data_IF_551234258517
#
_entry.id   IF_551234258517
#
_cell.length_a   1.000
_cell.length_b   1.000
_cell.length_c   1.000
_cell.angle_alpha   90.00
_cell.angle_beta   90.00
_cell.angle_gamma   90.00
#
_symmetry.space_group_name_H-M   'P 1'
#
loop_
_entity.id
_entity.type
_entity.pdbx_description
1 polymer ?
#
# COMPACT_ATOMS: atom_id res chain seq x y z
N UNK A 1 18.19 6.93 15.75
CA UNK A 1 18.60 7.12 14.09
C UNK A 1 18.17 5.47 13.97
N UNK A 2 17.29 5.13 13.42
CA UNK A 2 16.79 3.54 12.74
C UNK A 2 18.30 3.37 11.31
N UNK A 3 18.40 2.13 11.80
CA UNK A 3 19.57 1.59 10.55
C UNK A 3 19.02 1.55 9.42
N UNK A 4 19.79 1.02 8.36
CA UNK A 4 19.60 0.82 6.95
C UNK A 4 20.65 -0.56 6.45
N UNK A 5 20.11 -1.83 6.87
CA UNK A 5 20.62 -2.92 7.05
C UNK A 5 21.22 -3.85 5.92
N UNK A 6 20.06 -3.29 4.84
CA UNK A 6 19.95 -3.76 2.75
C UNK A 6 21.19 -3.00 2.93
N UNK A 7 21.08 -1.41 2.35
CA UNK A 7 21.85 -0.40 2.19
C UNK A 7 23.59 -0.81 2.81
N UNK A 8 23.64 -0.48 3.67
CA UNK A 8 24.83 -1.12 4.68
C UNK A 8 25.24 -2.22 4.16
N UNK A 9 24.91 -3.33 3.33
CA UNK A 9 25.08 -4.80 3.42
C UNK A 9 25.37 -4.24 2.06
N UNK A 10 25.04 -3.87 0.86
CA UNK A 10 25.42 -3.34 -0.24
C UNK A 10 26.18 -2.38 -0.33
N UNK A 11 26.54 -1.22 0.14
CA UNK A 11 27.82 -0.87 0.31
C UNK A 11 28.87 -1.53 0.79
N UNK A 12 28.95 -1.82 1.78
CA UNK A 12 30.13 -2.75 2.28
C UNK A 12 30.37 -3.56 0.69
N UNK A 13 29.49 -4.15 0.59
CA UNK A 13 29.78 -5.77 -0.65
C UNK A 13 30.27 -5.03 -1.70
N UNK A 14 29.48 -4.30 -2.51
CA UNK A 14 30.01 -2.77 -3.31
C UNK A 14 31.67 -1.97 -2.89
N UNK A 15 31.86 -1.84 -2.10
CA UNK A 15 32.77 -0.92 -1.92
C UNK A 15 34.26 -2.10 -1.83
N UNK A 16 34.10 -3.46 -1.60
CA UNK A 16 34.89 -4.62 -1.42
C UNK A 16 35.40 -4.84 -2.80
N UNK A 17 34.70 -4.23 -4.05
CA UNK A 17 35.31 -4.66 -4.96
C UNK A 17 35.12 -6.25 -5.65
N UNK A 18 34.45 -7.13 -5.56
CA UNK A 18 34.03 -8.46 -5.37
C UNK A 18 33.90 -8.36 -6.82
N UNK A 19 35.02 -9.69 -7.18
CA UNK A 19 35.12 -9.87 -8.56
C UNK A 19 33.40 -11.02 -8.94
N UNK A 20 32.55 -10.78 -9.28
CA UNK A 20 30.81 -11.05 -9.65
C UNK A 20 31.14 -13.12 -10.11
N UNK A 21 31.07 -13.78 -10.15
CA UNK A 21 30.93 -14.92 -10.41
C UNK A 21 29.18 -15.49 -10.23
N UNK A 22 28.52 -14.79 -9.09
CA UNK A 22 26.98 -15.06 -9.52
C UNK A 22 26.49 -14.43 -10.56
N UNK A 23 24.88 -14.20 -10.06
CA UNK A 23 23.70 -13.53 -11.13
C UNK A 23 23.95 -12.29 -10.15
N UNK A 24 23.55 -11.26 -10.70
CA UNK A 24 22.85 -10.97 -12.57
C UNK A 24 24.20 -10.96 -13.29
N UNK A 25 23.36 -11.20 -14.50
CA UNK A 25 24.43 -11.33 -15.66
C UNK A 25 25.38 -10.27 -15.76
N UNK A 26 24.86 -8.97 -15.09
CA UNK A 26 25.87 -7.06 -15.70
C UNK A 26 26.88 -7.65 -14.68
N UNK A 27 27.06 -8.63 -13.71
CA UNK A 27 28.40 -8.73 -13.17
C UNK A 27 28.59 -7.24 -12.07
N UNK A 28 27.61 -6.52 -12.06
CA UNK A 28 27.76 -4.95 -11.30
C UNK A 28 28.22 -3.94 -12.51
N UNK A 29 28.13 -4.03 -13.69
CA UNK A 29 28.60 -3.17 -14.50
C UNK A 29 27.45 -3.03 -15.74
N UNK A 30 27.36 -1.73 -16.20
CA UNK A 30 26.17 -1.51 -16.91
C UNK A 30 25.95 -0.25 -17.35
N UNK A 31 25.08 -0.17 -18.44
CA UNK A 31 24.96 1.32 -18.70
C UNK A 31 23.96 1.85 -17.85
N UNK A 32 23.69 1.47 -17.00
CA UNK A 32 22.21 2.63 -15.97
C UNK A 32 23.31 3.06 -15.15
N UNK A 33 24.76 3.08 -14.58
CA UNK A 33 25.26 3.42 -13.52
C UNK A 33 24.67 2.74 -12.29
N UNK A 34 23.91 2.01 -11.95
CA UNK A 34 23.84 1.42 -11.42
C UNK A 34 23.51 0.10 -10.34
N UNK A 35 24.40 -0.68 -11.74
CA UNK A 35 24.36 -2.18 -11.78
C UNK A 35 24.98 -2.10 -10.63
N UNK A 36 26.11 -2.01 -10.05
CA UNK A 36 26.62 -2.69 -9.05
C UNK A 36 26.06 -2.53 -7.27
N UNK A 37 24.94 -1.72 -7.27
CA UNK A 37 24.03 -1.83 -6.62
C UNK A 37 23.00 -2.87 -6.02
N UNK A 38 22.90 -3.37 -7.84
CA UNK A 38 22.28 -4.86 -8.01
C UNK A 38 22.47 -6.48 -7.80
N UNK A 39 22.45 -6.62 -7.29
CA UNK A 39 22.38 -7.59 -6.12
C UNK A 39 21.49 -9.16 -6.48
N UNK A 40 22.16 -10.13 -5.73
CA UNK A 40 20.45 -11.40 -5.05
C UNK A 40 21.63 -11.57 -3.81
N UNK A 41 20.65 -13.00 -3.98
CA UNK A 41 20.52 -13.83 -2.46
C UNK A 41 22.23 -14.57 -2.20
N UNK A 42 23.44 -13.36 -2.29
CA UNK A 42 24.89 -13.75 -1.91
C UNK A 42 24.64 -14.05 -0.17
N UNK A 43 26.04 -14.75 -0.18
CA UNK A 43 26.14 -15.08 1.65
C UNK A 43 26.31 -13.59 2.06
N UNK A 44 25.28 -13.64 3.20
CA UNK A 44 25.38 -12.33 3.88
C UNK A 44 24.02 -11.51 3.47
N UNK A 45 23.63 -11.61 2.26
CA UNK A 45 22.57 -11.30 1.61
C UNK A 45 21.30 -12.07 2.27
N UNK A 46 19.95 -11.99 2.06
CA UNK A 46 18.95 -12.27 2.95
C UNK A 46 18.07 -12.50 1.83
N UNK A 47 16.82 -13.50 1.84
CA UNK A 47 15.73 -14.38 0.90
C UNK A 47 14.60 -13.21 1.29
N UNK A 48 13.50 -12.13 0.47
CA UNK A 48 12.45 -11.76 0.53
C UNK A 48 11.31 -12.92 1.44
N UNK A 49 11.66 -14.05 0.99
CA UNK A 49 10.23 -14.48 1.31
C UNK A 49 10.57 -15.46 2.40
N UNK A 50 11.82 -15.28 2.92
CA UNK A 50 12.42 -16.61 4.25
C UNK A 50 13.34 -15.08 4.92
N UNK A 51 13.25 -13.74 5.14
CA UNK A 51 14.26 -13.04 5.68
C UNK A 51 14.39 -13.66 7.60
N UNK A 52 16.22 -13.75 7.29
CA UNK A 52 16.44 -14.11 8.58
C UNK A 52 17.76 -13.07 9.00
N UNK A 53 18.29 -12.34 8.09
CA UNK A 53 19.45 -10.97 8.19
C UNK A 53 19.00 -9.89 7.93
N UNK A 54 19.49 -9.00 6.84
CA UNK A 54 19.23 -7.73 6.80
C UNK A 54 18.26 -7.66 6.18
N UNK A 55 17.20 -8.25 5.62
CA UNK A 55 16.08 -7.76 5.44
C UNK A 55 14.91 -8.06 6.31
N UNK A 56 15.26 -8.89 7.14
CA UNK A 56 14.38 -8.90 8.14
C UNK A 56 14.79 -7.97 9.09
N UNK A 57 16.02 -7.20 9.39
CA UNK A 57 15.97 -6.42 10.60
C UNK A 57 14.99 -5.37 9.53
N UNK A 58 15.60 -4.69 8.79
CA UNK A 58 14.18 -3.98 7.76
C UNK A 58 13.40 -3.41 7.88
N UNK A 59 12.70 -5.09 7.59
CA UNK A 59 11.08 -5.13 7.70
C UNK A 59 11.01 -4.77 9.74
N UNK A 60 11.79 -5.41 10.74
CA UNK A 60 11.35 -4.43 11.68
C UNK A 60 11.20 -3.29 12.25
N UNK A 61 12.42 -2.63 11.15
CA UNK A 61 12.22 -1.36 11.24
C UNK A 61 11.17 -0.46 10.73
N UNK A 62 10.62 -1.03 9.87
CA UNK A 62 9.27 -0.73 9.08
C UNK A 62 8.20 -0.95 9.83
N UNK A 63 8.23 -2.22 10.70
CA UNK A 63 7.20 -2.53 11.56
C UNK A 63 7.11 -1.72 12.60
N UNK A 64 8.36 -1.56 13.04
CA UNK A 64 8.31 -0.25 14.44
C UNK A 64 7.33 1.16 14.03
N UNK A 65 7.86 1.26 13.10
CA UNK A 65 7.66 2.97 12.17
C UNK A 65 5.67 3.21 12.28
N UNK A 66 5.61 1.67 11.30
CA UNK A 66 4.30 1.32 11.27
C UNK A 66 3.14 1.02 12.55
N UNK A 67 3.85 0.46 13.67
CA UNK A 67 3.19 -0.06 14.70
C UNK A 67 2.43 -1.32 14.48
N UNK A 68 2.70 -2.07 13.30
CA UNK A 68 2.40 -3.40 13.06
C UNK A 68 3.59 -4.27 12.41
N UNK A 69 3.17 -5.32 12.31
CA UNK A 69 4.16 -5.96 11.26
C UNK A 69 3.63 -5.93 9.83
N UNK A 70 5.12 -5.57 9.14
CA UNK A 70 5.05 -5.20 8.09
C UNK A 70 6.06 -5.92 7.17
N UNK A 71 5.42 -6.53 6.00
CA UNK A 71 6.61 -7.09 4.87
C UNK A 71 6.64 -6.33 4.09
N UNK A 72 7.80 -6.37 3.10
CA UNK A 72 8.33 -5.78 1.55
C UNK A 72 7.37 -6.55 0.59
N UNK A 73 7.27 -5.92 -0.24
CA UNK A 73 7.24 -6.06 -1.82
C UNK A 73 7.65 -5.17 -2.62
N UNK A 74 8.49 -5.85 -3.40
CA UNK A 74 9.04 -5.21 -5.19
C UNK A 74 8.34 -5.49 -5.84
N UNK A 75 7.11 -5.66 -5.90
CA UNK A 75 6.17 -5.59 -7.09
C UNK A 75 4.71 -4.98 -7.09
N UNK A 76 5.00 -4.02 -6.44
CA UNK A 76 3.72 -2.96 -5.49
C UNK A 76 2.54 -3.71 -4.82
N UNK A 77 2.02 -3.00 -4.57
CA UNK A 77 0.56 -3.28 -3.75
C UNK A 77 -0.39 -4.48 -4.37
N UNK A 78 0.16 -4.62 -6.27
CA UNK A 78 -0.88 -5.67 -6.44
C UNK A 78 -0.12 -6.81 -6.26
N UNK A 79 0.58 -7.47 -5.83
CA UNK A 79 1.13 -8.52 -4.97
C UNK A 79 0.69 -8.63 -3.67
N UNK A 80 0.66 -7.53 -3.17
CA UNK A 80 0.18 -7.48 -1.42
C UNK A 80 -1.42 -7.56 -1.42
N UNK A 81 -2.18 -7.08 -2.53
CA UNK A 81 -3.40 -8.00 -2.16
C UNK A 81 -3.92 -8.91 -2.62
N UNK A 82 -3.46 -9.32 -3.79
CA UNK A 82 -3.33 -10.68 -3.80
C UNK A 82 -2.66 -11.70 -2.45
N UNK A 83 -1.90 -11.56 -1.77
CA UNK A 83 -1.62 -11.86 -0.78
C UNK A 83 -2.66 -12.35 0.82
N UNK A 84 -2.79 -10.87 0.68
CA UNK A 84 -4.22 -10.35 1.72
C UNK A 84 -5.35 -11.86 1.59
N UNK A 85 -5.76 -11.26 0.03
CA UNK A 85 -6.90 -12.37 -0.36
C UNK A 85 -6.56 -13.95 -0.58
N UNK A 86 -5.97 -14.39 -0.45
CA UNK A 86 -5.01 -15.54 -0.64
C UNK A 86 -5.13 -16.21 1.13
N UNK A 87 -4.14 -15.53 1.75
CA UNK A 87 -4.35 -15.63 3.39
C UNK A 87 -5.88 -15.89 3.89
N UNK A 88 -6.75 -14.79 3.61
CA UNK A 88 -8.28 -14.54 4.25
C UNK A 88 -8.90 -15.73 3.76
N UNK A 89 -9.31 -16.15 2.56
CA UNK A 89 -9.76 -16.98 1.72
C UNK A 89 -9.34 -18.39 2.15
N UNK A 90 -8.20 -18.70 2.00
CA UNK A 90 -7.35 -20.18 2.93
C UNK A 90 -7.97 -19.99 4.06
N UNK A 91 -7.63 -19.02 5.21
CA UNK A 91 -7.73 -18.97 6.39
C UNK A 91 -9.47 -19.60 7.33
N UNK A 92 -10.49 -18.90 6.04
CA UNK A 92 -11.86 -19.26 5.71
C UNK A 92 -11.59 -20.79 5.06
N UNK A 93 -11.28 -21.57 5.06
CA UNK A 93 -11.28 -22.72 4.31
C UNK A 93 -11.72 -23.05 2.95
N UNK A 94 -11.74 -21.76 2.08
CA UNK A 94 -11.86 -21.55 0.55
C UNK A 94 -13.06 -21.56 0.58
N UNK A 95 -14.40 -20.94 1.69
CA UNK A 95 -15.69 -20.82 1.80
C UNK A 95 -16.08 -19.55 1.84
N UNK A 96 -17.42 -18.91 1.56
CA UNK A 96 -17.87 -18.22 1.44
C UNK A 96 -17.77 -16.78 0.21
N UNK A 97 -17.91 -15.78 0.71
CA UNK A 97 -18.02 -14.64 -0.38
C UNK A 97 -16.55 -13.30 0.32
N UNK A 98 -16.01 -12.94 -0.64
CA UNK A 98 -15.65 -11.20 -0.34
C UNK A 98 -17.24 -10.28 -0.59
N UNK A 99 -16.89 -9.30 0.36
CA UNK A 99 -17.79 -7.84 -0.12
C UNK A 99 -17.03 -7.35 -0.13
N UNK A 100 -17.06 -6.76 -1.47
CA UNK A 100 -15.88 -5.70 -1.96
C UNK A 100 -16.58 -4.03 -2.40
N UNK A 101 -16.41 -2.97 -1.80
CA UNK A 101 -16.41 -1.82 -2.77
C UNK A 101 -16.51 -1.66 -4.22
N UNK A 102 -17.24 -1.42 -4.97
CA UNK A 102 -17.18 -1.53 -6.54
C UNK A 102 -16.15 -1.07 -7.17
N UNK A 103 -15.22 0.20 -6.43
CA UNK A 103 -13.98 0.45 -6.93
C UNK A 103 -13.29 0.05 -6.82
N UNK A 104 -12.99 -1.54 -6.36
CA UNK A 104 -11.79 -2.03 -6.41
C UNK A 104 -10.90 -2.05 -7.39
N UNK A 105 -9.53 -2.13 -6.85
CA UNK A 105 -8.51 -1.88 -7.80
C UNK A 105 -8.05 -3.41 -9.24
N UNK A 106 -7.82 -3.60 -10.35
CA UNK A 106 -7.81 -4.68 -11.03
C UNK A 106 -6.96 -6.01 -10.40
N UNK A 107 -5.97 -5.68 -9.12
CA UNK A 107 -5.49 -6.38 -9.08
C UNK A 107 -6.25 -7.25 -7.64
N UNK A 108 -7.54 -7.03 -6.99
CA UNK A 108 -8.91 -7.58 -6.66
C UNK A 108 -9.45 -8.28 -7.62
N UNK A 109 -9.72 -7.99 -8.92
CA UNK A 109 -10.17 -8.96 -10.00
C UNK A 109 -9.28 -9.87 -10.29
N UNK A 110 -7.86 -9.51 -10.09
CA UNK A 110 -7.24 -11.09 -10.65
C UNK A 110 -7.09 -12.15 -9.60
N UNK A 111 -7.11 -11.71 -8.41
CA UNK A 111 -6.90 -12.18 -7.00
C UNK A 111 -8.28 -13.13 -7.20
N UNK A 112 -9.39 -12.67 -7.13
CA UNK A 112 -10.63 -12.98 -7.61
C UNK A 112 -10.90 -14.40 -8.76
N UNK A 113 -10.14 -14.27 -9.84
CA UNK A 113 -10.14 -14.99 -11.34
C UNK A 113 -9.54 -15.72 -10.85
N UNK A 114 -8.05 -15.51 -9.74
CA UNK A 114 -7.12 -16.51 -9.64
C UNK A 114 -7.43 -17.85 -8.77
N UNK A 115 -7.94 -17.57 -7.67
CA UNK A 115 -8.60 -18.04 -6.31
C UNK A 115 -10.17 -18.07 -6.57
N UNK A 116 -10.57 -17.95 -7.48
CA UNK A 116 -12.12 -18.62 -8.03
C UNK A 116 -12.97 -18.61 -6.98
N UNK A 117 -12.80 -17.06 -5.72
CA UNK A 117 -14.08 -16.65 -4.80
C UNK A 117 -15.23 -15.44 -5.39
N UNK A 118 -16.02 -16.16 -4.80
CA UNK A 118 -17.42 -15.27 -5.40
C UNK A 118 -17.06 -14.14 -4.12
N UNK A 119 -17.78 -13.15 -5.26
CA UNK A 119 -18.14 -11.41 -4.63
C UNK A 119 -19.17 -11.13 -4.63
N UNK A 120 -19.33 -10.68 -3.71
CA UNK A 120 -20.46 -9.72 -3.30
C UNK A 120 -20.30 -7.74 -3.45
N UNK A 121 -20.95 -7.15 -4.25
CA UNK A 121 -20.36 -5.95 -4.84
C UNK A 121 -21.18 -5.12 -4.20
N UNK A 122 -20.61 -4.37 -3.24
CA UNK A 122 -21.23 -2.95 -2.45
C UNK A 122 -21.18 -1.87 -3.37
N UNK A 123 -22.40 -1.22 -3.63
CA UNK A 123 -22.35 -0.24 -4.93
C UNK A 123 -22.90 0.96 -3.42
N UNK A 124 -22.22 2.15 -3.97
CA UNK A 124 -22.62 3.30 -3.43
C UNK A 124 -22.38 4.76 -4.47
N UNK A 125 -23.17 5.64 -4.25
CA UNK A 125 -23.25 6.56 -5.67
C UNK A 125 -23.26 6.19 -6.65
N UNK A 126 -23.21 7.00 -8.11
CA UNK A 126 -23.26 6.77 -9.20
C UNK A 126 -22.15 7.23 -9.83
N UNK A 127 -20.73 7.56 -9.68
CA UNK A 127 -20.04 7.73 -9.93
C UNK A 127 -18.73 6.68 -9.74
N UNK A 128 -18.05 5.60 -10.63
CA UNK A 128 -17.34 4.98 -10.90
C UNK A 128 -16.30 4.56 -9.97
N UNK A 129 -15.87 5.87 -10.40
CA UNK A 129 -14.71 5.79 -9.48
C UNK A 129 -14.00 6.44 -7.96
N UNK A 130 -15.60 6.58 -7.07
CA UNK A 130 -16.00 6.42 -5.52
C UNK A 130 -16.74 5.51 -5.76
N UNK A 131 -17.04 4.68 -4.32
CA UNK A 131 -17.52 4.23 -3.94
C UNK A 131 -17.70 4.08 -2.38
N UNK A 132 -18.62 5.26 -1.59
CA UNK A 132 -18.52 5.57 -0.28
C UNK A 132 -19.42 4.74 0.07
N UNK A 133 -18.60 3.96 1.12
CA UNK A 133 -19.59 2.84 1.66
C UNK A 133 -19.18 2.88 3.63
N UNK A 134 -20.30 3.10 4.10
CA UNK A 134 -21.04 3.33 5.51
C UNK A 134 -20.54 2.00 6.12
N UNK A 135 -20.56 2.02 7.64
CA UNK A 135 -20.59 0.45 8.47
C UNK A 135 -21.82 0.07 8.16
N UNK A 136 -22.74 0.96 8.25
CA UNK A 136 -24.22 0.12 8.00
C UNK A 136 -24.31 -0.79 6.77
N UNK A 137 -24.19 -0.27 5.50
CA UNK A 137 -23.77 -1.03 4.67
C UNK A 137 -22.89 -2.10 4.65
N UNK A 138 -22.16 -2.24 5.37
CA UNK A 138 -21.29 -3.23 5.65
C UNK A 138 -21.98 -4.31 6.51
N UNK A 139 -22.78 -3.69 7.83
CA UNK A 139 -23.03 -4.33 8.60
C UNK A 139 -24.55 -5.53 7.72
N UNK A 140 -25.96 -4.77 7.12
CA UNK A 140 -26.38 -5.03 6.24
C UNK A 140 -25.98 -6.65 5.09
N UNK A 141 -25.13 -6.06 4.57
CA UNK A 141 -24.08 -6.64 3.67
C UNK A 141 -23.89 -8.04 4.29
N UNK A 142 -23.19 -8.38 4.92
CA UNK A 142 -23.01 -9.40 6.15
C UNK A 142 -24.11 -9.84 6.52
N UNK A 143 -25.01 -9.35 7.50
CA UNK A 143 -26.48 -10.16 7.80
C UNK A 143 -27.36 -10.93 6.82
N UNK A 144 -27.04 -9.95 5.53
CA UNK A 144 -27.92 -10.91 4.34
C UNK A 144 -26.94 -11.91 3.78
N UNK A 145 -25.74 -12.24 3.94
CA UNK A 145 -24.90 -13.04 3.11
C UNK A 145 -25.79 -14.71 4.31
N UNK A 146 -26.00 -15.81 3.52
CA UNK A 146 -26.33 -17.07 4.07
C UNK A 146 -25.28 -17.66 4.84
N UNK A 147 -23.71 -17.44 4.02
CA UNK A 147 -22.66 -18.28 5.05
C UNK A 147 -21.70 -16.90 5.40
N UNK A 148 -21.12 -17.12 6.17
CA UNK A 148 -19.93 -16.12 6.74
C UNK A 148 -19.07 -15.77 5.52
N UNK A 149 -19.15 -14.48 4.94
CA UNK A 149 -17.91 -13.41 4.39
C UNK A 149 -16.59 -14.51 5.05
N UNK A 150 -15.55 -14.39 4.12
CA UNK A 150 -14.58 -15.10 4.44
C UNK A 150 -13.50 -13.32 4.79
N UNK A 151 -14.07 -12.26 4.06
CA UNK A 151 -13.83 -11.19 4.38
C UNK A 151 -14.21 -9.82 3.71
N UNK A 152 -13.96 -8.24 4.23
CA UNK A 152 -14.85 -7.32 3.76
C UNK A 152 -13.49 -7.00 2.83
N UNK A 153 -13.20 -6.03 1.76
CA UNK A 153 -12.65 -5.47 1.11
C UNK A 153 -12.87 -4.08 1.10
N UNK A 154 -12.31 -3.33 1.22
CA UNK A 154 -12.48 -1.59 0.74
C UNK A 154 -11.04 -1.09 0.20
N UNK A 155 -11.51 -0.41 -0.96
CA UNK A 155 -10.41 0.57 -1.21
C UNK A 155 -10.12 2.23 -0.41
N UNK A 156 -9.73 2.35 0.38
CA UNK A 156 -9.28 4.06 0.75
C UNK A 156 -7.73 4.21 1.51
N UNK A 157 -7.59 5.59 1.59
CA UNK A 157 -8.42 6.52 -0.01
C UNK A 157 -8.88 5.70 -0.87
N UNK A 158 -9.70 6.55 -1.89
CA UNK A 158 -10.19 6.06 -3.31
C UNK A 158 -9.33 7.05 -4.19
N UNK A 159 -9.28 6.46 -5.40
CA UNK A 159 -8.65 7.35 -6.73
C UNK A 159 -9.15 8.41 -6.52
N UNK A 160 -10.44 9.37 -6.22
CA UNK A 160 -10.87 11.01 -5.94
C UNK A 160 -9.92 11.32 -4.78
N UNK A 161 -9.84 10.69 -3.53
CA UNK A 161 -9.36 11.01 -2.69
C UNK A 161 -10.63 11.27 -1.42
N UNK A 162 -11.61 10.40 -1.32
CA UNK A 162 -12.10 10.03 -0.48
C UNK A 162 -11.59 8.76 0.58
N UNK A 163 -11.73 9.23 1.74
CA UNK A 163 -11.72 8.24 2.84
C UNK A 163 -13.07 7.54 3.57
N UNK A 164 -12.99 6.26 3.40
CA UNK A 164 -13.99 5.54 4.13
C UNK A 164 -13.94 5.67 5.99
N UNK A 165 -14.48 5.60 6.58
CA UNK A 165 -14.55 5.27 8.09
C UNK A 165 -14.37 4.12 8.64
N UNK A 166 -12.71 3.80 8.34
CA UNK A 166 -12.58 2.72 8.49
C UNK A 166 -12.56 2.47 10.16
N UNK A 167 -12.80 2.64 10.99
CA UNK A 167 -12.91 2.93 12.37
C UNK A 167 -14.28 2.31 12.61
N UNK A 168 -15.54 2.57 12.14
CA UNK A 168 -16.72 1.87 12.04
C UNK A 168 -17.06 1.14 11.36
N UNK A 169 -15.83 0.99 10.54
CA UNK A 169 -16.43 -0.25 9.60
C UNK A 169 -15.68 -1.82 10.06
N UNK A 170 -14.37 -1.18 10.68
CA UNK A 170 -13.46 -2.09 11.73
C UNK A 170 -14.14 -2.73 13.02
N UNK A 171 -14.97 -2.06 13.52
CA UNK A 171 -15.72 -2.26 14.17
C UNK A 171 -17.34 -3.35 14.38
N UNK A 172 -17.80 -3.22 13.16
CA UNK A 172 -18.44 -4.00 12.36
C UNK A 172 -18.04 -5.50 11.97
N UNK A 173 -17.09 -5.45 11.21
CA UNK A 173 -15.97 -6.34 10.70
C UNK A 173 -16.00 -7.29 12.04
N UNK A 174 -15.44 -6.76 13.49
CA UNK A 174 -15.06 -7.52 14.10
C UNK A 174 -16.29 -7.71 14.77
N UNK A 175 -17.53 -7.27 15.43
CA UNK A 175 -18.75 -7.44 15.36
C UNK A 175 -19.48 -9.46 15.00
N UNK A 176 -19.14 -8.87 13.95
CA UNK A 176 -19.49 -10.10 13.01
C UNK A 176 -17.82 -11.60 12.73
N UNK A 177 -16.94 -11.36 13.12
CA UNK A 177 -16.06 -12.08 13.45
C UNK A 177 -15.62 -11.82 11.27
N UNK A 178 -15.47 -11.28 10.82
CA UNK A 178 -15.07 -11.28 9.80
C UNK A 178 -13.92 -10.38 9.57
N UNK A 179 -12.90 -10.55 9.00
CA UNK A 179 -11.74 -9.68 8.58
C UNK A 179 -11.91 -8.73 7.43
N UNK A 180 -11.24 -7.35 7.80
CA UNK A 180 -11.38 -6.24 7.10
C UNK A 180 -9.42 -6.37 5.98
N UNK A 181 -9.77 -5.81 5.33
CA UNK A 181 -8.61 -5.94 4.22
C UNK A 181 -8.98 -4.72 3.77
N UNK A 182 -7.62 -4.07 3.46
CA UNK A 182 -7.77 -2.60 3.21
C UNK A 182 -6.66 -2.54 2.11
N UNK A 183 -7.53 -1.44 0.81
CA UNK A 183 -6.59 -1.09 -0.12
C UNK A 183 -6.11 -0.06 -0.12
N UNK A 184 -4.89 0.48 0.95
CA UNK A 184 -4.01 1.91 1.24
C UNK A 184 -3.10 2.11 0.05
N UNK A 185 -3.38 1.83 -1.02
CA UNK A 185 -2.22 2.13 -1.74
C UNK A 185 -1.57 3.58 -2.31
N UNK A 186 -2.61 4.93 -1.75
CA UNK A 186 -2.54 5.61 -1.88
C UNK A 186 -2.35 6.63 -0.77
N UNK A 187 -2.47 5.61 0.39
CA UNK A 187 -2.61 6.27 1.89
C UNK A 187 -0.82 5.96 2.74
N UNK A 188 -0.49 5.28 1.89
CA UNK A 188 1.34 5.43 3.25
C UNK A 188 1.02 6.51 4.25
N UNK A 189 1.88 7.78 3.83
CA UNK A 189 1.81 8.57 4.79
C UNK A 189 0.55 9.19 5.17
N UNK A 190 -0.59 8.03 5.61
CA UNK A 190 -1.84 8.64 6.09
C UNK A 190 -1.47 8.19 8.39
N UNK A 191 -0.11 7.27 7.81
CA UNK A 191 0.31 6.65 9.55
C UNK A 191 1.41 8.24 10.09
N UNK A 192 1.30 8.60 9.71
CA UNK A 192 2.95 9.58 9.81
C UNK A 192 2.08 10.95 9.93
N UNK A 193 0.61 11.56 10.00
CA UNK A 193 -0.29 12.79 10.37
C UNK A 193 -0.32 12.48 11.47
N UNK A 194 -0.48 14.04 12.08
CA UNK A 194 -0.30 14.28 13.37
C UNK A 194 -1.80 13.19 14.34
N UNK A 195 -3.22 13.27 13.67
CA UNK A 195 -3.34 12.14 13.93
C UNK A 195 -3.42 10.67 12.61
N UNK A 196 -3.37 9.74 13.39
CA UNK A 196 -3.13 8.50 12.22
C UNK A 196 -4.86 8.67 11.67
N UNK A 197 -4.65 8.89 10.02
CA UNK A 197 -5.36 7.71 9.26
C UNK A 197 -5.16 6.31 8.83
N UNK A 198 -4.10 6.05 9.35
CA UNK A 198 -3.39 4.86 8.64
C UNK A 198 -4.74 3.29 9.10
N UNK A 199 -5.42 2.25 8.13
CA UNK A 199 -6.57 1.42 7.99
C UNK A 199 -5.83 0.51 9.43
N UNK A 200 -4.49 0.43 9.59
CA UNK A 200 -4.09 -0.66 10.46
C UNK A 200 -4.48 0.10 11.95
N UNK A 201 -4.17 1.03 12.67
CA UNK A 201 -4.43 2.22 13.86
C UNK A 201 -5.99 2.44 13.68
N UNK A 202 -6.52 2.69 12.55
CA UNK A 202 -8.30 2.19 12.25
C UNK A 202 -8.61 1.00 12.75
N UNK A 203 -8.12 -0.06 12.42
CA UNK A 203 -8.65 -1.47 13.08
C UNK A 203 -8.91 -2.40 12.04
N UNK A 204 -8.20 -2.00 10.92
CA UNK A 204 -8.26 -3.14 10.01
C UNK A 204 -7.18 -4.24 10.12
N UNK A 205 -7.58 -5.45 9.77
CA UNK A 205 -6.67 -6.66 9.92
C UNK A 205 -5.48 -6.92 8.97
N UNK A 206 -5.82 -6.26 7.87
CA UNK A 206 -4.70 -6.36 6.94
C UNK A 206 -5.05 -5.13 5.93
N UNK A 207 -3.76 -4.65 5.63
CA UNK A 207 -3.91 -3.80 4.47
C UNK A 207 -2.53 -3.26 4.20
N UNK A 208 -2.73 -2.95 2.71
CA UNK A 208 -1.39 -2.92 1.60
C UNK A 208 -1.20 -1.06 1.26
N UNK A 209 -0.07 -0.80 1.55
CA UNK A 209 0.32 0.51 0.69
C UNK A 209 1.19 0.60 -0.31
N UNK A 210 1.09 1.27 -1.16
CA UNK A 210 2.33 1.45 -2.15
C UNK A 210 2.91 2.61 -2.02
N UNK A 211 4.53 1.75 -1.44
CA UNK A 211 5.08 3.23 -1.06
C UNK A 211 5.62 4.17 -2.12
N UNK A 212 5.99 3.68 -3.32
CA UNK A 212 6.11 4.48 -4.23
C UNK A 212 5.36 5.84 -4.56
N UNK A 213 4.20 5.25 -4.31
CA UNK A 213 3.05 6.34 -4.69
C UNK A 213 3.13 8.05 -3.79
N UNK A 214 3.55 7.69 -2.48
CA UNK A 214 3.21 8.88 -1.59
C UNK A 214 4.67 8.91 -0.74
N UNK A 215 5.57 8.31 -0.91
CA UNK A 215 7.01 8.08 0.17
C UNK A 215 7.76 8.10 -1.10
N UNK A 216 8.93 8.54 -0.61
CA UNK A 216 10.14 8.60 -1.66
C UNK A 216 11.10 7.06 -2.03
N UNK A 217 10.38 6.34 -2.01
CA UNK A 217 11.04 5.40 -2.61
C UNK A 217 10.47 4.17 -4.28
N UNK A 218 11.55 4.02 -4.87
CA UNK A 218 11.16 3.42 -6.28
C UNK A 218 10.37 2.66 -6.32
N UNK A 219 9.79 3.03 -7.83
CA UNK A 219 8.42 2.50 -8.34
C UNK A 219 8.29 0.71 -8.09
N UNK A 220 7.48 0.10 -7.67
CA UNK A 220 7.35 -1.37 -7.30
C UNK A 220 7.39 -1.75 -5.30
N UNK A 221 8.10 -0.67 -4.88
CA UNK A 221 8.49 -0.83 -3.10
C UNK A 221 6.78 -0.30 -2.40
N UNK A 222 6.50 -1.42 -1.50
CA UNK A 222 5.12 -1.46 -1.13
C UNK A 222 5.25 -2.20 -0.14
N UNK A 223 4.07 -1.93 0.86
CA UNK A 223 4.27 -2.54 2.07
C UNK A 223 2.88 -3.34 2.35
N UNK A 224 2.64 -4.65 2.54
CA UNK A 224 1.79 -5.81 3.41
C UNK A 224 2.21 -6.04 5.22
N UNK A 225 0.92 -4.63 5.38
CA UNK A 225 0.82 -4.75 7.35
C UNK A 225 -0.34 -5.76 7.09
N UNK A 226 -0.30 -5.99 8.80
CA UNK A 226 -0.76 -7.62 8.95
C UNK A 226 -1.33 -7.15 10.53
N UNK A 227 -2.35 -7.64 11.64
CA UNK A 227 -2.28 -7.11 13.18
C UNK A 227 -1.85 -8.38 13.76
N UNK A 228 -1.65 -9.69 13.00
CA UNK A 228 -1.37 -10.88 13.76
C UNK A 228 -0.09 -10.99 13.42
N UNK A 229 0.83 -11.07 14.62
CA UNK A 229 2.16 -11.57 13.92
C UNK A 229 2.55 -12.88 14.46
N UNK A 230 1.83 -13.59 14.63
CA UNK A 230 2.09 -15.32 14.31
C UNK A 230 1.87 -15.57 12.71
N UNK A 231 0.97 -14.47 11.95
CA UNK A 231 0.77 -14.73 10.94
C UNK A 231 2.33 -14.18 9.75
N UNK A 232 3.20 -13.92 10.11
CA UNK A 232 4.16 -13.48 9.34
C UNK A 232 5.16 -14.65 8.64
N UNK A 233 5.28 -15.87 9.00
CA UNK A 233 5.47 -16.79 8.19
C UNK A 233 4.58 -17.17 6.53
N UNK A 234 3.52 -16.96 7.28
CA UNK A 234 2.21 -18.05 6.24
C UNK A 234 2.08 -16.25 4.83
N UNK A 235 2.15 -15.25 5.65
CA UNK A 235 2.52 -13.99 4.83
C UNK A 235 3.38 -13.75 3.70
N UNK A 236 4.66 -14.46 4.37
CA UNK A 236 6.07 -14.18 3.65
C UNK A 236 5.26 -15.56 2.50
N UNK A 237 5.41 -16.83 2.94
CA UNK A 237 4.63 -17.83 1.98
C UNK A 237 3.40 -17.62 0.73
N UNK A 238 2.38 -16.75 1.64
CA UNK A 238 1.28 -16.07 0.43
C UNK A 238 2.01 -15.08 -0.68
N UNK A 239 2.65 -14.33 -0.59
CA UNK A 239 3.62 -13.41 -1.31
C UNK A 239 4.47 -14.20 -2.31
N UNK A 240 5.03 -15.13 -1.35
CA UNK A 240 6.38 -16.12 -2.97
C UNK A 240 5.17 -16.47 -3.53
N UNK A 241 4.11 -16.72 -3.65
CA UNK A 241 2.71 -17.68 -4.34
C UNK A 241 2.52 -16.76 -5.60
N UNK A 242 2.22 -15.31 -5.17
CA UNK A 242 2.80 -14.63 -6.28
C UNK A 242 3.87 -13.59 -6.95
N UNK A 243 4.83 -13.43 -6.40
CA UNK A 243 5.83 -13.03 -6.76
C UNK A 243 7.36 -13.22 -7.07
N UNK A 244 8.07 -13.05 -7.64
CA UNK A 244 9.16 -13.23 -8.38
C UNK A 244 10.11 -13.78 -7.19
N UNK A 245 10.93 -14.54 -7.33
CA UNK A 245 12.15 -15.10 -6.47
C UNK A 245 13.32 -14.76 -6.72
N UNK A 246 13.31 -13.51 -7.51
CA UNK A 246 14.32 -12.44 -8.00
C UNK A 246 14.28 -11.35 -7.46
N UNK A 247 13.67 -10.61 -5.99
CA UNK A 247 13.55 -9.63 -5.79
C UNK A 247 14.49 -8.08 -6.25
N UNK A 248 13.73 -7.60 -6.76
CA UNK A 248 14.75 -5.86 -7.32
C UNK A 248 15.12 -5.66 -5.48
N UNK A 249 16.14 -5.95 -5.77
CA UNK A 249 17.56 -5.15 -4.95
C UNK A 249 17.31 -4.07 -4.71
N UNK A 250 17.17 -2.80 -5.67
CA UNK A 250 17.62 -1.84 -5.96
C UNK A 250 16.06 -1.26 -4.92
N UNK A 251 15.11 -1.52 -5.54
CA UNK A 251 14.06 -1.55 -4.69
C UNK A 251 13.75 -1.74 -3.11
N UNK A 252 14.59 -3.04 -2.47
CA UNK A 252 14.40 -3.41 -1.61
C UNK A 252 14.99 -2.20 -0.53
N UNK A 253 16.40 -1.77 -1.35
CA UNK A 253 17.53 -0.75 -0.56
C UNK A 253 16.64 0.73 -0.97
N UNK A 254 15.62 0.90 -1.47
CA UNK A 254 14.86 2.13 -1.54
C UNK A 254 13.49 2.17 -0.33
N UNK A 255 13.40 1.11 -0.16
CA UNK A 255 12.07 0.40 0.97
C UNK A 255 13.13 1.05 2.44
N UNK A 256 14.18 0.33 2.38
CA UNK A 256 14.94 0.52 3.44
C UNK A 256 15.55 1.82 3.73
N UNK A 257 16.39 2.07 2.88
CA UNK A 257 16.70 3.74 2.86
C UNK A 257 15.41 4.82 3.58
N UNK A 258 13.78 4.50 3.35
CA UNK A 258 13.36 5.14 3.56
C UNK A 258 12.78 5.58 5.10
N UNK A 259 13.40 3.77 5.60
CA UNK A 259 12.97 4.21 7.21
C UNK A 259 13.50 4.96 8.25
N UNK A 260 14.92 5.58 7.75
CA UNK A 260 15.13 6.79 8.58
C UNK A 260 14.54 8.11 8.37
N UNK A 261 14.25 8.56 7.29
CA UNK A 261 13.29 9.38 6.72
C UNK A 261 11.39 9.56 7.07
N UNK A 262 10.87 7.98 7.53
CA UNK A 262 9.85 7.89 8.08
C UNK A 262 9.84 8.45 9.52
N UNK A 263 10.63 7.94 9.80
CA UNK A 263 11.19 8.23 11.50
C UNK A 263 11.29 9.68 11.31
N UNK A 264 11.41 10.71 10.95
CA UNK A 264 11.76 12.29 10.48
C UNK A 264 10.17 13.11 10.34
N UNK A 265 9.76 11.98 9.53
CA UNK A 265 8.11 12.17 8.69
C UNK A 265 6.89 12.97 9.55
N UNK A 266 6.98 12.70 10.48
CA UNK A 266 5.52 13.24 11.61
C UNK A 266 5.81 14.68 11.73
N UNK A 267 7.00 15.43 12.31
CA UNK A 267 7.08 17.01 11.94
C UNK A 267 7.04 17.61 10.32
N UNK A 268 7.74 16.97 9.66
CA UNK A 268 7.46 17.46 8.15
C UNK A 268 5.75 17.66 7.57
N UNK A 269 5.07 16.18 8.38
CA UNK A 269 3.86 15.63 8.00
C UNK A 269 2.54 16.92 8.77
N UNK A 270 3.09 17.32 9.51
CA UNK A 270 2.14 18.67 10.46
C UNK A 270 2.12 19.93 9.90
N UNK A 271 3.41 20.33 9.15
CA UNK A 271 3.18 21.50 8.36
C UNK A 271 3.28 21.24 6.89
N UNK A 272 3.32 20.55 6.34
CA UNK A 272 2.76 19.85 4.73
C UNK A 272 0.89 20.17 5.06
N UNK A 273 0.18 19.16 6.26
CA UNK A 273 -0.97 19.22 5.94
C UNK A 273 -1.30 20.46 6.51
N UNK A 274 -0.81 21.40 7.38
CA UNK A 274 -1.03 22.96 7.31
C UNK A 274 -1.35 23.38 5.77
N UNK A 275 -0.16 23.46 5.04
CA UNK A 275 -0.03 24.04 4.11
C UNK A 275 -1.29 23.67 3.22
N UNK A 276 -1.07 22.42 2.69
CA UNK A 276 -2.09 22.29 2.06
C UNK A 276 -3.58 22.07 2.40
N UNK A 277 -3.84 22.40 3.27
CA UNK A 277 -5.21 22.69 3.70
C UNK A 277 -5.57 24.29 3.69
N UNK A 278 -4.36 25.36 3.45
CA UNK A 278 -4.59 26.65 3.59
C UNK A 278 -4.89 26.77 1.81
N UNK A 279 -4.06 25.84 0.97
CA UNK A 279 -4.36 25.75 -0.36
C UNK A 279 -5.19 25.40 -0.90
N UNK A 280 -5.73 24.20 -0.05
CA UNK A 280 -7.59 23.86 -0.50
C UNK A 280 -8.62 25.34 0.03
N UNK A 281 -8.50 26.02 1.02
CA UNK A 281 -9.24 27.13 1.44
C UNK A 281 -8.81 28.49 0.43
N UNK A 282 -7.80 28.72 0.04
CA UNK A 282 -7.29 29.50 -0.96
C UNK A 282 -7.93 29.35 -2.16
N UNK A 283 -7.95 27.83 -2.96
CA UNK A 283 -8.76 27.36 -4.04
C UNK A 283 -9.66 27.68 -3.90
N UNK A 284 -10.97 27.26 -2.92
CA UNK A 284 -12.17 27.37 -2.42
C UNK A 284 -12.59 28.84 -2.76
N UNK A 285 -11.76 29.53 -1.79
CA UNK A 285 -12.19 31.17 -2.05
C UNK A 285 -12.38 31.37 -3.46
N UNK A 286 -11.65 31.55 -4.65
CA UNK A 286 -11.34 31.27 -5.91
C UNK A 286 -12.66 31.08 -6.76
N UNK A 287 -13.01 29.98 -6.18
CA UNK A 287 -14.41 29.00 -6.73
C UNK A 287 -14.04 28.06 -7.08
N UNK A 288 -12.89 27.11 -7.26
CA UNK A 288 -12.57 25.40 -7.56
C UNK A 288 -13.69 25.32 -6.62
N UNK A 289 -14.05 23.60 -7.47
CA UNK A 289 -14.62 22.84 -6.69
C UNK A 289 -13.63 21.73 -6.79
N UNK A 290 -13.06 21.26 -5.53
CA UNK A 290 -12.10 20.08 -4.69
C UNK A 290 -13.42 18.92 -4.42
N UNK A 291 -12.61 17.84 -4.81
CA UNK A 291 -13.31 16.36 -4.56
C UNK A 291 -12.19 15.49 -3.75
N UNK A 292 -12.79 14.95 -2.94
CA UNK A 292 -12.12 13.89 -1.41
C UNK A 292 -12.07 14.78 -0.63
N UNK A 293 -11.66 14.42 0.36
CA UNK A 293 -11.25 14.83 2.20
C UNK A 293 -10.03 14.30 2.54
N UNK A 294 -9.05 13.58 1.24
CA UNK A 294 -7.90 13.35 2.06
C UNK A 294 -7.31 14.63 2.11
N UNK A 295 -6.05 14.21 3.21
CA UNK A 295 -5.22 15.73 3.63
C UNK A 295 -4.68 15.70 2.54
N UNK A 296 -3.70 15.24 1.59
CA UNK A 296 -2.51 15.87 0.93
C UNK A 296 -2.63 15.66 -0.18
N UNK A 297 -4.44 15.33 -1.09
CA UNK A 297 -4.50 15.21 -2.19
C UNK A 297 -5.55 16.74 -2.52
N UNK A 298 -5.20 16.54 -3.81
CA UNK A 298 -5.87 18.28 -4.41
C UNK A 298 -6.31 17.24 -5.65
N UNK A 299 -8.08 17.39 -5.67
CA UNK A 299 -8.74 16.68 -6.90
C UNK A 299 -9.86 17.82 -7.09
N UNK A 300 -9.16 18.74 -7.84
CA UNK A 300 -9.88 19.28 -8.69
C UNK A 300 -11.21 19.19 -9.87
N UNK A 301 -12.66 19.41 -9.68
CA UNK A 301 -13.86 19.05 -10.72
C UNK A 301 -13.45 20.65 -11.44
N UNK A 302 -13.26 20.18 -12.99
CA UNK A 302 -13.08 21.30 -13.82
C UNK A 302 -14.04 21.17 -14.30
N UNK A 303 -15.17 20.53 -14.24
CA UNK A 303 -16.43 20.55 -14.98
C UNK A 303 -17.30 21.90 -15.24
N UNK A 304 -17.35 22.62 -14.18
CA UNK A 304 -18.05 23.72 -13.86
C UNK A 304 -17.81 25.00 -14.61
N UNK A 305 -16.03 24.68 -15.09
CA UNK A 305 -15.26 25.94 -16.43
C UNK A 305 -15.80 25.33 -17.50
N UNK A 306 -16.58 24.37 -18.01
CA UNK A 306 -16.77 23.40 -18.96
C UNK A 306 -15.32 22.68 -19.63
N UNK A 307 -15.04 22.48 -18.81
CA UNK A 307 -13.22 21.75 -19.11
C UNK A 307 -13.46 20.40 -18.55
N UNK A 308 -12.90 19.36 -19.77
CA UNK A 308 -12.83 17.90 -19.13
C UNK A 308 -11.40 17.79 -18.47
N UNK A 309 -11.26 16.76 -17.79
CA UNK A 309 -10.07 16.74 -16.78
C UNK A 309 -8.77 16.71 -17.82
N UNK A 310 -8.86 15.78 -19.20
CA UNK A 310 -7.92 16.13 -20.57
C UNK A 310 -7.76 17.26 -20.54
N UNK A 311 -8.55 18.86 -20.68
CA UNK A 311 -7.82 19.82 -21.39
C UNK A 311 -7.48 20.25 -20.19
N UNK A 312 -7.98 19.95 -18.94
CA UNK A 312 -7.07 20.58 -17.85
C UNK A 312 -5.77 20.42 -17.34
N UNK A 313 -5.18 19.30 -17.71
CA UNK A 313 -4.12 18.42 -17.53
C UNK A 313 -3.41 19.20 -18.52
N UNK A 314 -3.86 19.59 -19.79
CA UNK A 314 -3.10 19.93 -20.89
C UNK A 314 -2.69 21.14 -20.68
N UNK A 315 -3.35 22.56 -19.90
CA UNK A 315 -3.51 23.99 -19.67
C UNK A 315 -2.26 23.26 -18.85
N UNK A 316 -2.29 22.80 -17.41
CA UNK A 316 -1.30 22.14 -16.18
C UNK A 316 0.31 22.19 -17.01
N UNK A 317 0.07 21.39 -18.24
CA UNK A 317 1.00 20.66 -18.51
C UNK A 317 2.14 22.20 -19.33
N UNK A 318 1.16 22.89 -19.98
CA UNK A 318 1.85 23.90 -20.55
C UNK A 318 2.38 24.83 -19.51
N UNK A 319 1.46 25.01 -18.43
CA UNK A 319 2.08 25.79 -17.10
C UNK A 319 3.55 25.34 -16.53
N UNK A 320 3.89 24.04 -17.29
CA UNK A 320 5.22 23.39 -16.23
C UNK A 320 4.36 22.55 -15.01
N UNK A 321 3.16 22.39 -14.15
CA UNK A 321 2.50 21.83 -13.86
C UNK A 321 2.23 20.66 -13.88
#
# INVERSE_FOLDING_TARGET
MISTPICDFVRTYTSNAPVRLHMPGHKGKGPLCCENLDITEIHGADDLYRPTGVIAESEKNASYLFGCPTAYSTEGSSLAVRAMLYLAYTQAGCKGRCIAGRNAHKSFLYAAMLLNFPIRWLRAGDNYLSCPISAETVEAAIAEESEKPFAVYLTSPDYLGNLSDIRRISAVCRKHGVPLLVDNAHGAYLKFLPTSQHPMDLGADMCCDSAHKTLPVLTGGAYLHFRDARMADRVKAAMALFGSTSPSWLVLQSLDAVNPYLESLPDAAAATTFGIAALKNELLTHGFSLIGDEPWKLTIDASQWGYSGEEMASLLEQANI
#
